data_IF_667014625025
#
_entry.id   IF_667014625025
#
_cell.length_a   1.000
_cell.length_b   1.000
_cell.length_c   1.000
_cell.angle_alpha   90.00
_cell.angle_beta   90.00
_cell.angle_gamma   90.00
#
_symmetry.space_group_name_H-M   'P 1'
#
loop_
_entity.id
_entity.type
_entity.pdbx_description
1 polymer ?
#
# COMPACT_ATOMS: atom_id res chain seq x y z
N UNK A 1 39.57 44.52 24.42
CA UNK A 1 38.27 44.31 23.92
C UNK A 1 38.38 43.30 22.86
N UNK A 2 38.20 41.78 24.06
CA UNK A 2 38.34 40.82 23.09
C UNK A 2 36.47 40.38 22.99
N UNK A 3 36.35 39.75 21.82
CA UNK A 3 34.99 39.84 21.01
C UNK A 3 35.17 38.07 21.03
N UNK A 4 33.98 37.74 22.22
CA UNK A 4 34.35 35.94 22.05
C UNK A 4 33.57 35.55 20.91
N UNK A 5 33.56 34.98 19.65
CA UNK A 5 32.65 33.85 18.73
C UNK A 5 32.22 33.29 19.19
N UNK A 6 30.85 33.24 19.84
CA UNK A 6 30.14 31.44 20.38
C UNK A 6 29.52 31.14 19.13
N UNK A 7 29.86 29.98 18.83
CA UNK A 7 29.83 29.01 17.92
C UNK A 7 28.67 28.29 18.50
N UNK A 8 27.82 27.97 17.53
CA UNK A 8 25.82 27.32 17.75
C UNK A 8 26.09 26.26 16.86
N UNK A 9 26.67 24.84 17.53
CA UNK A 9 26.82 24.11 17.40
C UNK A 9 24.78 23.17 16.89
N UNK A 10 24.51 23.90 15.59
CA UNK A 10 23.39 22.79 15.33
C UNK A 10 23.51 21.10 15.23
N UNK A 11 23.18 20.96 16.08
CA UNK A 11 22.63 19.00 16.34
C UNK A 11 21.42 18.87 15.51
N UNK A 12 21.67 18.53 14.30
CA UNK A 12 21.00 17.98 13.13
C UNK A 12 20.86 16.60 14.01
N UNK A 13 19.26 16.41 14.88
CA UNK A 13 18.82 15.02 15.15
C UNK A 13 18.40 14.57 14.03
N UNK A 14 18.97 13.25 13.36
CA UNK A 14 18.74 12.61 12.12
C UNK A 14 17.59 12.03 12.66
N UNK A 15 16.07 12.31 12.85
CA UNK A 15 14.95 10.93 12.51
C UNK A 15 15.29 9.55 11.65
N UNK A 16 15.45 8.95 12.60
CA UNK A 16 15.69 7.20 11.94
C UNK A 16 13.97 7.10 11.80
N UNK A 17 13.90 7.34 10.50
CA UNK A 17 12.07 6.91 10.39
C UNK A 17 11.84 5.34 10.93
N UNK A 18 11.14 5.03 11.33
CA UNK A 18 10.90 3.62 11.37
C UNK A 18 9.96 3.24 10.34
N UNK A 19 9.55 1.82 9.51
CA UNK A 19 8.82 1.64 8.67
C UNK A 19 7.41 1.84 9.20
N UNK A 20 6.86 2.25 8.08
CA UNK A 20 5.49 2.88 9.12
C UNK A 20 4.22 1.48 8.42
N UNK A 21 3.10 1.65 9.25
CA UNK A 21 1.99 0.86 8.71
C UNK A 21 1.17 1.20 7.79
N UNK A 22 1.50 2.92 7.72
CA UNK A 22 0.79 3.51 6.26
C UNK A 22 2.08 3.36 5.73
N UNK A 23 1.64 3.92 4.10
CA UNK A 23 2.67 4.61 2.63
C UNK A 23 2.86 5.51 3.25
N UNK A 24 3.84 6.18 2.19
CA UNK A 24 4.02 7.88 2.38
C UNK A 24 3.12 8.33 1.01
N UNK A 25 1.91 8.84 1.51
CA UNK A 25 1.32 10.09 0.55
C UNK A 25 1.73 10.15 -0.60
N UNK A 26 3.74 10.92 -0.72
CA UNK A 26 4.28 12.11 -1.65
C UNK A 26 5.03 10.93 -2.22
N UNK A 27 5.11 9.63 -1.91
CA UNK A 27 5.72 8.47 -3.06
C UNK A 27 4.79 7.55 -3.39
N UNK A 28 3.92 6.92 -2.55
CA UNK A 28 2.92 6.24 -2.79
C UNK A 28 1.04 6.54 -2.81
N UNK A 29 0.89 7.53 -3.44
CA UNK A 29 -0.71 8.22 -3.13
C UNK A 29 -1.50 7.28 -3.80
N UNK A 30 -1.41 6.23 -4.52
CA UNK A 30 -2.01 5.10 -5.18
C UNK A 30 -2.37 5.17 -6.78
N UNK A 31 -1.76 4.58 -7.28
CA UNK A 31 -2.51 5.19 -8.93
C UNK A 31 -3.64 3.48 -9.15
N UNK A 32 -4.34 4.21 -9.84
CA UNK A 32 -5.25 2.98 -10.69
C UNK A 32 -4.79 2.56 -12.04
N UNK A 33 -5.34 1.52 -12.28
CA UNK A 33 -5.81 1.27 -14.11
C UNK A 33 -6.70 1.56 -14.72
N UNK A 34 -6.14 2.48 -15.62
CA UNK A 34 -7.23 3.06 -16.50
C UNK A 34 -8.42 2.29 -16.82
N UNK A 35 -8.02 1.03 -17.29
CA UNK A 35 -8.82 0.01 -17.46
C UNK A 35 -10.22 -0.43 -16.56
N UNK A 36 -9.99 -0.31 -15.57
CA UNK A 36 -10.74 -0.97 -14.52
C UNK A 36 -11.74 0.38 -13.90
N UNK A 37 -13.05 0.44 -14.05
CA UNK A 37 -13.87 1.58 -14.07
C UNK A 37 -15.12 0.77 -13.40
N UNK A 38 -16.35 1.39 -12.22
CA UNK A 38 -17.35 0.84 -11.79
C UNK A 38 -18.36 0.68 -12.74
N UNK A 39 -18.65 1.35 -13.90
CA UNK A 39 -19.20 1.01 -15.84
C UNK A 39 -18.81 -0.57 -15.74
N UNK A 40 -17.08 -1.17 -15.55
CA UNK A 40 -17.09 -2.69 -16.21
C UNK A 40 -16.40 -3.35 -15.03
N UNK A 41 -16.87 -3.64 -14.31
CA UNK A 41 -16.15 -4.42 -12.74
C UNK A 41 -16.76 -5.75 -12.96
N UNK A 42 -17.75 -5.68 -13.83
CA UNK A 42 -18.14 -7.15 -14.05
C UNK A 42 -17.77 -7.88 -15.04
N UNK A 43 -17.25 -7.42 -16.05
CA UNK A 43 -16.19 -7.77 -17.02
C UNK A 43 -14.92 -7.75 -17.07
N UNK A 44 -14.36 -7.14 -16.22
CA UNK A 44 -13.04 -7.27 -15.20
C UNK A 44 -12.90 -7.77 -13.99
N UNK A 45 -12.75 -6.89 -12.72
CA UNK A 45 -11.83 -7.91 -11.58
C UNK A 45 -13.63 -8.67 -10.39
N UNK A 46 -14.59 -8.44 -11.19
CA UNK A 46 -15.62 -9.37 -10.48
C UNK A 46 -16.07 -10.12 -11.35
N UNK A 47 -15.08 -10.41 -12.51
CA UNK A 47 -15.53 -11.82 -13.32
C UNK A 47 -15.06 -13.04 -13.11
N UNK A 48 -16.65 -13.99 -13.20
CA UNK A 48 -15.76 -15.41 -12.64
C UNK A 48 -14.69 -15.88 -12.86
N UNK A 49 -13.84 -16.17 -11.89
CA UNK A 49 -12.45 -16.50 -11.70
C UNK A 49 -11.45 -15.36 -11.30
N UNK A 50 -11.93 -14.41 -10.29
CA UNK A 50 -11.56 -13.20 -9.99
C UNK A 50 -9.88 -13.50 -9.87
N UNK A 51 -9.51 -14.66 -9.20
CA UNK A 51 -7.73 -14.83 -9.61
C UNK A 51 -7.25 -14.23 -10.72
N UNK A 52 -8.15 -14.79 -12.04
CA UNK A 52 -7.47 -14.48 -13.18
C UNK A 52 -7.06 -13.01 -13.18
N UNK A 53 -7.52 -12.22 -12.92
CA UNK A 53 -7.34 -10.45 -13.36
C UNK A 53 -5.96 -10.25 -12.64
N UNK A 54 -6.03 -10.34 -11.47
CA UNK A 54 -4.98 -10.29 -10.46
C UNK A 54 -3.78 -11.00 -10.65
N UNK A 55 -4.01 -12.42 -11.25
CA UNK A 55 -2.90 -13.14 -12.05
C UNK A 55 -2.45 -13.19 -13.16
N UNK A 56 -2.75 -12.68 -14.32
CA UNK A 56 -3.06 -12.23 -15.31
C UNK A 56 -2.01 -10.51 -15.27
N UNK A 57 -2.36 -9.77 -14.44
CA UNK A 57 -1.93 -8.37 -14.32
C UNK A 57 -0.68 -8.55 -13.32
N UNK A 58 -0.07 -9.52 -12.93
CA UNK A 58 0.65 -9.30 -11.45
C UNK A 58 2.05 -9.19 -12.40
N UNK A 59 2.63 -8.14 -12.38
CA UNK A 59 4.07 -7.76 -12.82
C UNK A 59 4.61 -9.07 -12.83
N UNK A 60 5.78 -8.76 -13.68
CA UNK A 60 6.96 -10.18 -13.53
C UNK A 60 8.21 -9.82 -12.32
N UNK A 61 8.37 -11.09 -11.83
CA UNK A 61 9.20 -11.09 -10.26
C UNK A 61 10.36 -10.07 -10.49
N UNK A 62 11.20 -9.96 -11.35
CA UNK A 62 12.24 -9.65 -11.86
C UNK A 62 11.80 -7.40 -11.48
N UNK A 63 10.02 -7.56 -12.39
CA UNK A 63 10.33 -6.28 -12.01
C UNK A 63 10.14 -5.31 -10.55
N UNK A 64 9.03 -6.78 -9.72
CA UNK A 64 8.83 -6.21 -8.60
C UNK A 64 9.74 -5.76 -7.80
N UNK A 65 10.86 -7.13 -7.63
CA UNK A 65 12.47 -6.90 -6.85
C UNK A 65 13.53 -5.92 -6.68
N UNK A 66 12.99 -5.05 -8.38
CA UNK A 66 13.57 -4.17 -8.57
C UNK A 66 13.36 -3.11 -7.71
N UNK A 67 11.71 -2.82 -7.72
CA UNK A 67 10.63 -1.84 -7.77
C UNK A 67 10.73 -1.87 -6.24
N UNK A 68 11.26 -2.85 -5.86
CA UNK A 68 11.18 -2.86 -3.88
C UNK A 68 12.44 -2.27 -3.24
N UNK A 69 13.60 -2.57 -4.05
CA UNK A 69 15.12 -1.78 -3.58
C UNK A 69 14.76 -0.46 -3.85
N UNK A 70 14.15 -0.28 -5.01
CA UNK A 70 13.79 1.47 -5.33
C UNK A 70 12.77 2.24 -4.02
N UNK A 71 12.28 1.02 -3.97
CA UNK A 71 10.97 2.01 -2.77
C UNK A 71 11.61 1.85 -1.29
N UNK A 72 12.47 0.76 -0.81
CA UNK A 72 12.98 0.43 0.52
C UNK A 72 13.90 1.66 0.56
N UNK A 73 14.82 1.93 -0.81
CA UNK A 73 15.63 3.52 -0.08
C UNK A 73 15.03 4.67 -0.47
N UNK A 74 14.13 4.82 -1.48
CA UNK A 74 13.11 6.37 -1.52
C UNK A 74 12.31 6.49 -0.36
N UNK A 75 11.93 5.27 1.00
CA UNK A 75 11.34 5.46 1.77
C UNK A 75 12.28 5.67 3.41
N UNK A 76 13.36 5.37 3.15
CA UNK A 76 14.47 5.99 3.55
C UNK A 76 14.24 4.50 5.14
N UNK A 77 14.17 3.54 4.64
CA UNK A 77 13.84 2.51 5.56
C UNK A 77 15.00 2.33 6.26
N UNK A 78 15.32 2.41 7.27
CA UNK A 78 17.01 1.64 7.84
C UNK A 78 17.16 0.18 7.79
N UNK A 79 16.09 -0.62 8.38
CA UNK A 79 15.94 -2.05 7.79
C UNK A 79 15.78 -2.54 6.00
N UNK A 80 17.50 -2.61 5.39
CA UNK A 80 16.83 -2.63 3.77
C UNK A 80 16.88 -4.33 3.67
N UNK A 81 16.32 -5.35 4.53
CA UNK A 81 15.87 -6.79 4.46
C UNK A 81 14.88 -6.71 3.35
N UNK A 82 14.64 -6.28 2.34
CA UNK A 82 13.62 -7.40 1.21
C UNK A 82 12.16 -8.63 2.45
N UNK A 83 13.10 -9.19 2.56
CA UNK A 83 12.06 -10.37 3.69
C UNK A 83 11.56 -9.66 4.56
N UNK A 84 11.64 -8.75 4.89
CA UNK A 84 11.02 -8.23 6.25
C UNK A 84 9.78 -7.13 5.71
N UNK A 85 9.71 -7.16 4.25
CA UNK A 85 8.52 -6.42 3.71
C UNK A 85 7.89 -7.23 2.66
N UNK A 86 6.56 -7.04 2.30
CA UNK A 86 5.70 -7.12 1.34
C UNK A 86 6.04 -6.32 0.39
N UNK A 87 6.49 -6.51 -0.87
CA UNK A 87 5.60 -5.42 -2.04
C UNK A 87 4.50 -5.48 -1.87
N UNK A 88 3.76 -4.58 -1.65
CA UNK A 88 2.61 -4.09 -1.78
C UNK A 88 1.82 -3.37 -2.83
N UNK A 89 1.12 -3.44 -3.55
CA UNK A 89 -0.33 -2.33 -3.82
C UNK A 89 -1.14 -1.83 -3.19
N UNK A 90 -0.92 -0.30 -2.87
CA UNK A 90 -1.62 0.04 -2.04
C UNK A 90 -2.85 0.33 -2.56
N UNK A 91 -3.68 0.56 -4.04
CA UNK A 91 -4.50 0.13 -3.83
C UNK A 91 -4.41 -1.58 -5.13
N UNK A 92 -5.05 -2.35 -4.53
CA UNK A 92 -4.97 -3.83 -4.60
C UNK A 92 -5.30 -3.70 -6.18
N UNK A 93 -4.62 -5.06 -7.24
CA UNK A 93 -5.20 -5.44 -8.42
C UNK A 93 -6.53 -5.67 -8.50
N UNK A 94 -7.26 -6.13 -7.16
CA UNK A 94 -8.74 -6.72 -7.23
C UNK A 94 -9.33 -5.50 -6.80
N UNK A 95 -9.09 -4.35 -7.20
CA UNK A 95 -9.70 -3.46 -7.10
C UNK A 95 -9.33 -2.24 -7.77
N UNK A 96 -8.55 -3.01 -9.10
CA UNK A 96 -8.34 -2.06 -10.40
C UNK A 96 -6.88 -1.24 -9.99
N UNK A 97 -6.61 -1.56 -8.67
CA UNK A 97 -4.76 -0.87 -8.91
C UNK A 97 -4.01 -0.78 -9.96
N UNK A 98 -3.46 0.00 -9.98
CA UNK A 98 -2.53 -0.23 -11.57
C UNK A 98 -0.96 -1.13 -11.13
N UNK A 99 -0.72 -2.00 -11.77
CA UNK A 99 0.09 -3.46 -11.47
C UNK A 99 1.70 -2.41 -11.42
N UNK A 100 1.81 -1.53 -12.14
CA UNK A 100 3.50 -1.44 -12.89
C UNK A 100 3.76 -0.08 -12.33
N UNK A 101 2.72 0.74 -11.89
CA UNK A 101 2.86 2.38 -11.22
C UNK A 101 3.48 2.09 -9.76
N UNK A 102 4.83 2.81 -10.07
CA UNK A 102 5.49 2.82 -8.48
C UNK A 102 5.04 3.69 -7.34
N UNK A 103 3.95 4.37 -7.91
CA UNK A 103 2.99 5.67 -7.11
C UNK A 103 2.15 4.60 -6.60
N UNK A 104 1.70 3.33 -6.81
CA UNK A 104 0.72 2.13 -5.80
C UNK A 104 1.47 1.24 -5.55
N UNK A 105 2.98 1.18 -5.25
CA UNK A 105 3.97 -0.22 -5.00
C UNK A 105 4.73 0.66 -4.06
N UNK A 106 4.36 0.04 -2.78
CA UNK A 106 5.45 0.05 -1.35
C UNK A 106 5.98 -1.20 -0.42
N UNK A 107 6.64 -0.65 0.08
CA UNK A 107 7.22 -1.81 1.22
C UNK A 107 6.87 -1.87 2.53
N UNK A 108 5.84 -2.57 2.44
CA UNK A 108 4.61 -2.98 3.70
C UNK A 108 5.54 -3.99 4.41
N UNK A 109 5.80 -3.74 5.90
CA UNK A 109 6.34 -4.14 6.29
C UNK A 109 5.17 -5.33 6.91
N UNK A 110 5.91 -6.99 7.36
CA UNK A 110 5.14 -8.03 7.21
C UNK A 110 4.90 -8.42 9.03
N UNK A 111 5.83 -7.65 9.56
CA UNK A 111 5.79 -7.40 11.05
C UNK A 111 5.80 -6.27 11.55
N UNK A 112 4.38 -5.84 11.97
CA UNK A 112 3.77 -4.99 12.62
C UNK A 112 2.10 -5.61 13.06
N UNK A 113 1.78 -4.51 14.01
CA UNK A 113 0.43 -4.48 14.44
C UNK A 113 -0.62 -4.21 13.16
N UNK A 114 -0.09 -3.39 12.25
CA UNK A 114 -0.82 -3.71 10.98
C UNK A 114 -0.07 -4.25 9.82
N UNK A 115 -0.03 -5.68 9.80
CA UNK A 115 0.64 -6.30 8.72
C UNK A 115 0.26 -6.50 7.89
N UNK A 116 0.96 -6.53 6.32
CA UNK A 116 0.60 -6.75 5.08
C UNK A 116 -0.58 -7.42 5.22
N UNK A 117 -0.45 -8.88 5.96
CA UNK A 117 -1.38 -9.76 6.27
C UNK A 117 -2.90 -9.13 6.49
N UNK A 118 -2.88 -8.08 7.31
CA UNK A 118 -4.08 -7.79 7.09
C UNK A 118 -4.89 -6.82 6.45
N UNK A 119 -3.99 -6.21 6.02
CA UNK A 119 -4.51 -5.47 4.53
C UNK A 119 -4.84 -6.55 3.23
N UNK A 120 -4.76 -7.66 3.30
CA UNK A 120 -4.71 -8.49 2.47
C UNK A 120 -6.10 -9.12 2.47
N UNK A 121 -6.43 -9.39 4.08
CA UNK A 121 -7.93 -9.73 4.48
C UNK A 121 -8.83 -8.86 3.69
N UNK A 122 -8.49 -7.46 4.33
CA UNK A 122 -9.18 -5.98 4.00
C UNK A 122 -9.19 -5.97 2.64
N UNK A 123 -8.29 -6.40 1.63
CA UNK A 123 -8.61 -6.64 0.11
C UNK A 123 -9.64 -7.23 -0.32
N UNK A 124 -9.96 -8.46 0.11
CA UNK A 124 -10.50 -9.34 -0.05
C UNK A 124 -11.93 -9.17 0.24
N UNK A 125 -12.44 -8.59 1.35
CA UNK A 125 -13.61 -8.03 2.13
C UNK A 125 -13.99 -7.15 0.87
N UNK A 126 -12.84 -6.24 0.70
CA UNK A 126 -13.37 -4.69 -0.15
C UNK A 126 -13.80 -5.50 -1.78
N UNK A 127 -12.92 -6.38 -2.31
CA UNK A 127 -13.38 -7.15 -3.75
C UNK A 127 -14.81 -7.82 -3.46
N UNK A 128 -15.24 -8.04 -2.57
CA UNK A 128 -16.42 -9.23 -2.60
C UNK A 128 -17.32 -7.79 -2.55
N UNK A 129 -17.68 -6.92 -1.72
CA UNK A 129 -18.23 -5.96 -1.48
C UNK A 129 -18.51 -5.28 -2.66
N UNK A 130 -17.73 -5.11 -3.55
CA UNK A 130 -17.62 -4.05 -4.78
C UNK A 130 -18.60 -5.41 -6.14
N UNK A 131 -17.87 -6.34 -5.84
CA UNK A 131 -18.79 -7.42 -6.73
C UNK A 131 -19.97 -7.68 -6.30
N UNK A 132 -20.59 -7.66 -5.60
CA UNK A 132 -22.12 -7.51 -4.86
C UNK A 132 -22.35 -6.60 -5.04
N UNK A 133 -21.71 -5.29 -5.01
CA UNK A 133 -22.53 -4.14 -5.38
C UNK A 133 -23.05 -3.36 -4.24
N UNK A 134 -22.51 -3.78 -3.30
CA UNK A 134 -22.58 -3.00 -1.38
C UNK A 134 -22.16 -2.33 -1.45
N UNK A 135 -21.23 -1.96 -2.27
CA UNK A 135 -20.32 -0.21 -2.45
C UNK A 135 -19.85 -0.24 -3.68
N UNK A 136 -19.62 0.89 -4.11
CA UNK A 136 -18.65 1.21 -5.34
C UNK A 136 -17.18 0.78 -5.64
N UNK A 137 -16.94 0.69 -6.71
CA UNK A 137 -15.10 0.61 -6.90
C UNK A 137 -14.67 1.83 -6.34
N UNK A 138 -15.24 2.90 -6.77
CA UNK A 138 -14.72 4.16 -6.46
C UNK A 138 -14.23 4.56 -5.21
N UNK A 139 -15.40 3.96 -4.19
CA UNK A 139 -15.63 4.17 -2.81
C UNK A 139 -14.68 3.25 -2.18
N UNK A 140 -14.58 2.15 -2.85
CA UNK A 140 -13.25 0.98 -2.17
C UNK A 140 -12.25 1.42 -2.45
N UNK A 141 -11.57 1.99 -3.26
CA UNK A 141 -10.71 2.60 -4.06
C UNK A 141 -10.24 3.75 -3.04
N UNK A 142 -10.81 4.80 -3.05
CA UNK A 142 -10.83 6.00 -1.98
C UNK A 142 -10.53 5.70 -0.63
N UNK A 143 -11.03 4.45 -0.04
CA UNK A 143 -11.26 4.32 1.30
C UNK A 143 -10.04 3.65 1.66
N UNK A 144 -9.47 3.10 0.87
CA UNK A 144 -8.08 2.26 1.24
C UNK A 144 -6.96 2.97 0.88
N UNK A 145 -7.21 3.79 -0.19
CA UNK A 145 -6.23 5.19 -0.50
C UNK A 145 -6.04 5.87 0.78
N UNK A 146 -7.13 6.42 1.31
CA UNK A 146 -7.07 7.44 2.38
C UNK A 146 -6.24 7.04 3.28
N UNK A 147 -6.79 5.80 4.11
CA UNK A 147 -6.36 5.36 5.04
C UNK A 147 -6.57 3.99 5.79
N UNK A 148 -5.62 2.93 4.79
CA UNK A 148 -6.74 1.04 4.85
C UNK A 148 -6.50 0.72 5.99
N UNK A 149 -6.17 1.28 7.41
CA UNK A 149 -6.38 1.00 8.77
C UNK A 149 -7.84 1.34 8.83
N UNK A 150 -7.93 2.15 8.61
CA UNK A 150 -9.21 2.75 8.65
C UNK A 150 -10.40 2.07 8.27
N UNK A 151 -10.10 1.85 7.42
CA UNK A 151 -11.00 1.24 6.33
C UNK A 151 -11.22 -0.35 6.84
N UNK A 152 -10.14 -0.76 7.31
CA UNK A 152 -9.90 -2.55 8.16
C UNK A 152 -10.81 -2.04 9.27
N UNK A 153 -10.29 -1.53 10.07
CA UNK A 153 -11.69 -0.70 11.56
C UNK A 153 -13.23 -0.89 10.89
N UNK A 154 -13.26 -0.13 9.80
CA UNK A 154 -14.75 -0.39 9.78
C UNK A 154 -14.93 -1.55 9.18
N UNK A 155 -14.85 -2.25 8.12
CA UNK A 155 -15.64 -3.50 7.64
C UNK A 155 -15.06 -4.60 8.22
N UNK A 156 -14.01 -5.00 9.55
CA UNK A 156 -13.81 -6.15 10.09
C UNK A 156 -13.62 -5.50 11.21
N UNK A 157 -13.24 -4.18 11.90
CA UNK A 157 -13.43 -4.15 13.30
C UNK A 157 -12.30 -4.06 13.85
N UNK A 158 -12.28 -2.99 14.73
CA UNK A 158 -10.94 -2.82 15.40
C UNK A 158 -9.93 -3.81 16.51
N UNK A 159 -10.88 -4.99 16.97
CA UNK A 159 -10.47 -5.89 17.88
C UNK A 159 -10.33 -7.03 16.81
N UNK A 160 -10.14 -7.41 15.78
CA UNK A 160 -10.52 -8.47 15.06
C UNK A 160 -8.78 -9.13 14.96
N UNK A 161 -8.67 -10.33 15.76
CA UNK A 161 -7.75 -11.15 16.10
C UNK A 161 -6.40 -11.33 14.63
N UNK A 162 -7.35 -11.52 13.29
CA UNK A 162 -6.62 -12.03 12.25
C UNK A 162 -5.50 -11.53 11.89
N UNK A 163 -4.40 -12.87 12.07
CA UNK A 163 -3.23 -13.15 12.25
C UNK A 163 -2.10 -12.27 10.74
#
# INVERSE_FOLDING_TARGET
MKRGLTFWILIALTQTALASDLPDGNLTPGALDPEVMDSNVKETICKAGHFTWTEGHMPPKSFLEKTEKEQILAYGYPDENIKHYQMDHLIPLSLGGSPTDAKNIWPQPLISKWSARRKDYLEGILHEKVCKGEISLTQAQDEIRSNWITAYEKYIGAADRHP
#
